data_IF_483131669413
#
_entry.id   IF_483131669413
#
_cell.length_a   1.000
_cell.length_b   1.000
_cell.length_c   1.000
_cell.angle_alpha   90.00
_cell.angle_beta   90.00
_cell.angle_gamma   90.00
#
_symmetry.space_group_name_H-M   'P 1'
#
loop_
_entity.id
_entity.type
_entity.pdbx_description
1 polymer ?
#
# COMPACT_ATOMS: atom_id res chain seq x y z
N UNK A 1 -4.89 6.94 -43.61
CA UNK A 1 -4.08 6.91 -42.08
C UNK A 1 -4.82 8.12 -41.71
N UNK A 2 -5.22 7.81 -40.40
CA UNK A 2 -6.04 8.69 -39.36
C UNK A 2 -4.83 9.55 -38.71
N UNK A 3 -3.56 10.17 -39.39
CA UNK A 3 -3.02 10.26 -38.69
C UNK A 3 -3.60 12.13 -37.74
N UNK A 4 -3.75 12.38 -36.29
CA UNK A 4 -4.19 13.55 -35.91
C UNK A 4 -5.83 13.49 -35.07
N UNK A 5 -6.77 12.69 -35.47
CA UNK A 5 -7.53 12.74 -34.83
C UNK A 5 -8.36 11.69 -33.64
N UNK A 6 -8.51 12.23 -32.65
CA UNK A 6 -9.20 11.53 -31.40
C UNK A 6 -10.50 11.10 -31.14
N UNK A 7 -10.19 9.78 -31.10
CA UNK A 7 -11.38 9.12 -30.72
C UNK A 7 -11.86 9.05 -29.62
N UNK A 8 -13.51 9.49 -28.79
CA UNK A 8 -13.49 9.74 -27.77
C UNK A 8 -15.42 8.28 -27.67
N UNK A 9 -15.72 8.25 -26.65
CA UNK A 9 -16.83 7.13 -26.06
C UNK A 9 -17.58 7.36 -25.17
N UNK A 10 -19.00 8.11 -25.00
CA UNK A 10 -18.86 8.24 -23.42
C UNK A 10 -19.50 6.99 -22.33
N UNK A 11 -19.04 5.95 -22.85
CA UNK A 11 -19.47 4.92 -21.99
C UNK A 11 -18.25 3.55 -22.95
N UNK A 12 -18.01 2.49 -22.28
CA UNK A 12 -17.24 1.75 -22.57
C UNK A 12 -18.17 0.83 -23.31
N UNK A 13 -17.93 0.15 -24.20
CA UNK A 13 -18.91 -0.69 -25.41
C UNK A 13 -19.95 -0.64 -25.58
N UNK A 14 -20.69 1.13 -25.16
CA UNK A 14 -21.56 1.16 -25.64
C UNK A 14 -22.27 2.78 -26.43
N UNK A 15 -22.74 2.78 -27.49
CA UNK A 15 -23.11 3.74 -28.48
C UNK A 15 -21.63 3.70 -29.52
N UNK A 16 -21.57 4.76 -30.75
CA UNK A 16 -20.70 4.65 -31.81
C UNK A 16 -19.09 5.44 -31.34
N UNK A 17 -18.32 5.40 -31.58
CA UNK A 17 -17.21 6.24 -31.56
C UNK A 17 -16.93 7.59 -32.20
N UNK A 18 -17.19 8.89 -31.93
CA UNK A 18 -17.21 10.02 -32.11
C UNK A 18 -15.28 10.36 -32.59
N UNK A 19 -15.45 10.87 -33.47
CA UNK A 19 -14.24 11.46 -33.88
C UNK A 19 -13.86 12.76 -34.15
N UNK A 20 -12.31 13.35 -33.28
CA UNK A 20 -12.13 14.67 -33.43
C UNK A 20 -11.22 15.28 -34.09
N UNK A 21 -11.50 16.32 -35.21
CA UNK A 21 -10.30 16.60 -35.86
C UNK A 21 -9.34 17.66 -35.32
N UNK A 22 -8.38 18.00 -35.21
CA UNK A 22 -7.32 18.93 -34.78
C UNK A 22 -8.06 20.24 -34.71
N UNK A 23 -8.49 20.61 -35.89
CA UNK A 23 -9.50 21.92 -35.95
C UNK A 23 -10.85 22.22 -35.24
N UNK A 24 -11.37 20.88 -34.65
CA UNK A 24 -12.19 20.60 -33.96
C UNK A 24 -11.98 21.19 -32.16
N UNK A 25 -10.57 20.45 -31.75
CA UNK A 25 -9.96 20.58 -30.45
C UNK A 25 -9.52 22.27 -30.41
N UNK A 26 -9.46 22.96 -31.22
CA UNK A 26 -8.51 24.22 -31.76
C UNK A 26 -9.86 25.26 -31.02
N UNK A 27 -10.98 24.65 -31.56
CA UNK A 27 -12.34 25.52 -31.07
C UNK A 27 -12.65 26.04 -29.97
N UNK A 28 -11.98 24.79 -29.34
CA UNK A 28 -12.37 24.44 -27.47
C UNK A 28 -12.00 25.29 -27.24
N UNK A 29 -10.24 25.50 -27.05
CA UNK A 29 -9.40 26.58 -26.20
C UNK A 29 -9.71 27.86 -26.98
N UNK A 30 -10.82 29.02 -26.54
CA UNK A 30 -11.16 29.86 -27.25
C UNK A 30 -9.92 31.00 -26.45
N UNK A 31 -9.79 30.66 -25.32
CA UNK A 31 -9.18 31.87 -24.65
C UNK A 31 -7.88 30.42 -23.60
N UNK A 32 -6.43 31.44 -23.84
CA UNK A 32 -4.97 31.13 -23.02
C UNK A 32 -5.83 30.29 -21.84
N UNK A 33 -5.00 29.20 -21.39
CA UNK A 33 -5.43 28.90 -20.22
C UNK A 33 -4.83 29.56 -18.82
N UNK A 34 -5.20 30.37 -18.31
CA UNK A 34 -4.58 31.35 -17.37
C UNK A 34 -4.38 30.10 -16.08
N UNK A 35 -3.93 29.89 -15.31
CA UNK A 35 -3.01 28.81 -14.21
C UNK A 35 -3.82 29.74 -12.84
N UNK A 36 -4.57 29.43 -11.95
CA UNK A 36 -5.15 30.36 -11.23
C UNK A 36 -3.97 29.99 -10.22
N UNK A 37 -3.72 31.32 -9.55
CA UNK A 37 -2.87 30.97 -8.22
C UNK A 37 -3.70 30.72 -6.81
N UNK A 38 -3.54 29.54 -6.85
CA UNK A 38 -4.27 29.69 -5.53
C UNK A 38 -4.01 30.07 -4.19
N UNK A 39 -5.12 30.80 -4.07
CA UNK A 39 -5.14 31.82 -2.84
C UNK A 39 -5.12 31.09 -1.66
N UNK A 40 -4.66 30.96 -0.76
CA UNK A 40 -3.91 29.91 0.59
C UNK A 40 -5.16 30.74 1.71
N UNK A 41 -6.48 30.18 1.67
CA UNK A 41 -7.86 30.61 2.45
C UNK A 41 -7.35 30.44 4.11
N UNK A 42 -7.18 31.33 5.35
CA UNK A 42 -7.08 31.64 6.44
C UNK A 42 -7.87 29.81 6.84
N UNK A 43 -7.58 28.91 8.25
CA UNK A 43 -8.77 28.03 8.51
C UNK A 43 -9.69 28.54 9.14
N UNK A 44 -11.01 28.02 8.65
CA UNK A 44 -12.23 28.04 9.16
C UNK A 44 -12.33 27.67 10.45
N UNK A 45 -12.61 28.55 11.90
CA UNK A 45 -13.09 27.62 13.13
C UNK A 45 -14.31 27.79 13.05
N UNK A 46 -14.71 25.91 13.00
CA UNK A 46 -16.03 25.63 13.24
C UNK A 46 -16.88 27.06 14.37
N UNK A 47 -18.10 26.90 14.16
CA UNK A 47 -18.87 28.00 15.14
C UNK A 47 -19.40 27.02 16.17
N UNK A 48 -20.22 25.39 16.01
CA UNK A 48 -20.17 24.60 16.57
C UNK A 48 -19.42 23.20 16.93
N UNK A 49 -18.93 22.76 18.03
CA UNK A 49 -18.35 21.70 18.35
C UNK A 49 -19.08 20.26 17.36
N UNK A 50 -17.44 19.61 16.36
CA UNK A 50 -17.84 18.78 15.95
C UNK A 50 -18.67 17.73 16.58
N UNK A 51 -19.48 16.95 16.75
CA UNK A 51 -20.32 16.43 17.97
C UNK A 51 -20.84 15.59 16.53
N UNK A 52 -20.31 14.65 16.14
CA UNK A 52 -20.54 13.38 15.65
C UNK A 52 -21.56 12.43 16.66
N UNK A 53 -23.02 12.27 16.48
CA UNK A 53 -23.40 10.71 17.79
C UNK A 53 -22.35 9.79 17.39
N UNK A 54 -22.51 9.01 18.53
CA UNK A 54 -21.59 7.88 18.49
C UNK A 54 -22.94 7.12 18.06
N UNK A 55 -22.93 6.59 17.02
CA UNK A 55 -24.17 5.59 16.20
C UNK A 55 -23.20 4.26 16.98
N UNK A 56 -24.56 3.46 17.70
CA UNK A 56 -24.20 2.52 17.91
C UNK A 56 -24.47 1.68 16.10
N UNK A 57 -23.48 0.38 16.55
CA UNK A 57 -23.25 -0.06 14.85
C UNK A 57 -24.24 -0.96 14.70
N UNK A 58 -25.56 -1.21 15.89
CA UNK A 58 -26.36 -2.23 15.80
C UNK A 58 -27.62 -1.06 14.68
N UNK A 59 -27.69 0.18 15.28
CA UNK A 59 -28.87 0.50 14.95
C UNK A 59 -28.25 1.27 13.20
N UNK A 60 -26.87 1.27 13.04
CA UNK A 60 -26.72 1.53 10.83
C UNK A 60 -26.88 0.08 9.98
N UNK A 61 -26.93 -1.18 10.86
CA UNK A 61 -27.19 -2.61 10.12
C UNK A 61 -28.41 -2.11 9.38
N UNK A 62 -29.56 -1.35 10.14
CA UNK A 62 -30.91 -1.95 9.35
C UNK A 62 -31.40 -0.21 7.96
N UNK A 63 -30.28 0.73 8.87
CA UNK A 63 -30.55 1.76 7.63
C UNK A 63 -29.71 1.81 6.16
N UNK A 64 -28.91 0.94 6.02
CA UNK A 64 -27.57 1.32 5.03
C UNK A 64 -27.03 -0.28 5.14
N UNK A 65 -27.82 -0.92 4.39
CA UNK A 65 -27.10 -2.57 4.05
C UNK A 65 -26.64 -1.94 3.16
N UNK A 66 -24.94 -2.29 3.36
CA UNK A 66 -23.86 -2.45 2.23
C UNK A 66 -24.22 -3.52 2.17
N UNK A 67 -24.30 -4.36 0.90
CA UNK A 67 -24.05 -5.80 0.57
C UNK A 67 -22.67 -6.32 1.25
N UNK A 68 -22.65 -6.98 1.75
CA UNK A 68 -21.53 -8.04 2.45
C UNK A 68 -20.38 -8.57 1.39
N UNK A 69 -19.30 -7.12 1.05
CA UNK A 69 -19.18 -7.41 -0.19
C UNK A 69 -17.73 -6.46 -0.26
N UNK A 70 -18.63 -5.28 -0.99
CA UNK A 70 -17.69 -4.32 -1.36
C UNK A 70 -16.89 -3.53 -1.19
N UNK A 71 -16.40 -3.30 0.38
CA UNK A 71 -15.74 -2.46 0.75
C UNK A 71 -14.73 -2.70 1.99
N UNK A 72 -14.55 -4.29 2.05
CA UNK A 72 -14.10 -5.11 3.18
C UNK A 72 -12.52 -5.26 2.50
N UNK A 73 -11.53 -5.12 3.18
CA UNK A 73 -10.24 -4.88 2.20
C UNK A 73 -10.04 -6.67 2.43
N UNK A 74 -10.86 -7.71 2.72
CA UNK A 74 -10.51 -8.64 2.96
C UNK A 74 -10.91 -9.43 0.84
N UNK A 75 -11.96 -8.50 1.01
CA UNK A 75 -12.36 -9.20 -0.18
C UNK A 75 -11.79 -8.24 -1.06
N UNK A 76 -10.92 -7.16 -1.36
CA UNK A 76 -9.82 -7.00 -2.62
C UNK A 76 -9.03 -8.24 -3.10
N UNK A 77 -9.89 -8.75 -4.36
CA UNK A 77 -9.26 -9.20 -5.82
C UNK A 77 -8.60 -8.36 -5.83
N UNK A 78 -6.93 -8.62 -6.20
CA UNK A 78 -5.94 -8.24 -6.83
C UNK A 78 -5.78 -8.71 -7.98
N UNK A 79 -5.94 -8.17 -9.09
CA UNK A 79 -5.99 -8.70 -10.46
C UNK A 79 -4.55 -9.84 -10.36
N UNK A 80 -4.43 -10.35 -11.11
CA UNK A 80 -2.68 -11.22 -11.54
C UNK A 80 -1.80 -10.09 -12.38
N UNK A 81 -0.91 -9.58 -11.19
CA UNK A 81 0.30 -9.03 -11.72
C UNK A 81 1.04 -9.72 -12.48
N UNK A 82 1.37 -9.65 -13.56
CA UNK A 82 1.85 -9.67 -15.17
C UNK A 82 3.17 -11.06 -14.73
N UNK A 83 3.29 -11.94 -15.73
CA UNK A 83 3.77 -13.27 -15.52
C UNK A 83 5.46 -12.55 -15.67
N UNK A 84 6.20 -11.66 -15.49
CA UNK A 84 7.24 -11.70 -15.30
C UNK A 84 8.23 -12.55 -14.27
N UNK A 85 9.08 -12.82 -15.15
CA UNK A 85 10.15 -13.48 -13.63
C UNK A 85 9.95 -13.24 -11.98
N UNK A 86 9.98 -14.22 -11.64
CA UNK A 86 9.82 -13.52 -9.67
C UNK A 86 11.12 -13.88 -9.61
N UNK A 87 11.97 -13.32 -8.43
CA UNK A 87 13.15 -13.65 -8.23
C UNK A 87 12.83 -15.04 -6.94
N UNK A 88 13.81 -15.94 -7.36
CA UNK A 88 14.01 -17.30 -6.46
C UNK A 88 13.85 -17.24 -5.51
N UNK A 89 13.03 -18.00 -4.57
CA UNK A 89 13.27 -18.45 -3.15
C UNK A 89 14.78 -18.14 -2.39
N UNK A 90 15.78 -19.07 -3.26
CA UNK A 90 17.41 -18.91 -3.02
C UNK A 90 17.70 -17.57 -2.68
N UNK A 91 17.57 -17.10 -3.96
CA UNK A 91 17.66 -15.46 -4.21
C UNK A 91 17.59 -14.57 -3.09
N UNK A 92 15.99 -15.14 -3.04
CA UNK A 92 15.05 -14.24 -1.59
C UNK A 92 16.25 -14.39 -0.30
N UNK A 93 16.19 -15.35 -0.22
CA UNK A 93 16.98 -15.75 1.34
C UNK A 93 18.18 -15.04 1.53
N UNK A 94 19.21 -15.04 0.63
CA UNK A 94 20.33 -14.55 0.50
C UNK A 94 20.06 -12.99 0.62
N UNK A 95 19.07 -12.10 0.18
CA UNK A 95 19.18 -10.69 0.03
C UNK A 95 18.26 -10.79 1.70
N UNK A 96 17.79 -11.36 2.39
CA UNK A 96 17.08 -11.32 3.93
C UNK A 96 18.75 -11.36 4.34
N UNK A 97 19.11 -12.56 4.71
CA UNK A 97 20.71 -12.36 4.94
C UNK A 97 21.40 -11.34 5.03
N UNK A 98 21.86 -10.96 3.94
CA UNK A 98 22.76 -9.64 3.56
C UNK A 98 22.11 -8.30 4.52
N UNK A 99 20.87 -8.70 3.80
CA UNK A 99 20.20 -6.93 4.55
C UNK A 99 19.65 -7.32 6.18
N UNK A 100 19.79 -8.17 7.05
CA UNK A 100 19.64 -8.29 8.25
C UNK A 100 20.84 -8.49 9.22
N UNK A 101 21.96 -8.71 8.29
CA UNK A 101 23.60 -8.81 8.78
C UNK A 101 23.98 -7.01 9.69
N UNK A 102 23.76 -6.25 7.92
CA UNK A 102 23.51 -4.76 8.02
C UNK A 102 22.33 -4.29 9.02
N UNK A 103 21.82 -5.07 9.51
CA UNK A 103 20.83 -4.14 10.84
C UNK A 103 21.40 -3.93 12.22
N UNK A 104 22.11 -5.20 12.40
CA UNK A 104 23.09 -6.02 13.46
C UNK A 104 24.34 -4.93 13.66
N UNK A 105 25.08 -4.85 12.23
CA UNK A 105 26.17 -4.10 12.32
C UNK A 105 26.22 -2.77 11.39
N UNK A 106 26.38 -1.60 11.13
CA UNK A 106 26.51 -0.87 10.64
C UNK A 106 27.33 -0.92 9.61
N UNK A 107 28.51 -1.11 9.85
CA UNK A 107 29.77 -1.24 8.91
C UNK A 107 29.32 -2.51 7.80
N UNK A 108 28.46 -3.31 8.17
CA UNK A 108 27.83 -4.47 7.29
C UNK A 108 26.65 -4.12 6.23
N UNK A 109 26.09 -3.01 6.21
CA UNK A 109 25.12 -2.63 5.88
C UNK A 109 25.55 -2.71 4.29
N UNK A 110 25.18 -3.44 3.50
CA UNK A 110 25.08 -3.89 2.01
C UNK A 110 24.56 -2.62 1.05
N UNK A 111 25.04 -1.90 -0.10
CA UNK A 111 24.16 -1.21 -1.03
C UNK A 111 23.56 -2.52 -1.87
N UNK A 112 22.88 -1.92 -2.76
CA UNK A 112 21.94 -2.79 -3.89
C UNK A 112 23.08 -3.56 -4.67
N UNK A 113 24.00 -2.29 -5.05
CA UNK A 113 24.92 -2.77 -6.02
C UNK A 113 26.14 -3.79 -4.86
N UNK A 114 26.42 -3.83 -3.92
CA UNK A 114 26.77 -4.57 -3.35
C UNK A 114 26.47 -6.09 -3.39
N UNK A 115 25.11 -5.76 -2.95
CA UNK A 115 24.38 -7.30 -3.42
C UNK A 115 24.38 -7.93 -4.22
N UNK A 116 24.36 -7.22 -5.35
CA UNK A 116 24.45 -7.74 -6.90
C UNK A 116 25.52 -8.35 -7.12
N UNK A 117 26.37 -7.66 -6.40
CA UNK A 117 28.26 -8.35 -6.67
C UNK A 117 28.53 -9.63 -5.56
N UNK A 118 27.71 -9.34 -4.97
CA UNK A 118 27.46 -10.86 -3.63
C UNK A 118 26.78 -11.99 -4.70
N UNK A 119 25.73 -11.56 -5.01
CA UNK A 119 25.06 -12.88 -6.05
C UNK A 119 25.56 -13.12 -7.23
N UNK A 120 26.69 -12.41 -7.78
CA UNK A 120 27.63 -12.48 -8.74
C UNK A 120 28.36 -13.60 -8.69
N UNK A 121 28.83 -13.27 -7.39
CA UNK A 121 30.02 -14.33 -6.50
C UNK A 121 29.59 -16.08 -6.68
N UNK A 122 28.30 -15.55 -5.85
CA UNK A 122 27.52 -17.02 -5.38
C UNK A 122 27.00 -18.12 -6.61
N UNK A 123 26.61 -16.86 -7.81
CA UNK A 123 26.85 -17.99 -9.03
C UNK A 123 27.73 -17.99 -9.87
N UNK A 124 29.03 -17.29 -9.73
CA UNK A 124 30.23 -17.79 -10.29
C UNK A 124 30.62 -19.42 -9.11
N UNK A 125 30.52 -19.57 -7.83
CA UNK A 125 30.46 -20.48 -6.94
C UNK A 125 29.47 -21.99 -7.71
N UNK A 126 28.36 -21.60 -8.52
CA UNK A 126 27.37 -22.98 -8.59
C UNK A 126 26.17 -22.56 -7.91
N UNK A 127 26.62 -21.75 -6.65
CA UNK A 127 25.05 -21.53 -5.67
C UNK A 127 23.49 -21.42 -6.23
N UNK A 128 23.72 -20.68 -7.01
CA UNK A 128 22.72 -19.74 -8.38
C UNK A 128 22.68 -19.85 -9.58
N UNK A 129 21.82 -20.22 -10.49
CA UNK A 129 22.19 -19.99 -11.44
C UNK A 129 22.34 -18.71 -12.27
N UNK A 130 23.01 -18.53 -13.25
CA UNK A 130 23.56 -16.96 -13.58
C UNK A 130 22.04 -16.46 -13.83
N UNK A 131 21.31 -16.79 -14.62
CA UNK A 131 19.75 -16.32 -14.91
C UNK A 131 19.07 -15.92 -13.89
N UNK A 132 19.24 -16.01 -12.78
CA UNK A 132 18.74 -15.38 -11.19
C UNK A 132 19.28 -14.34 -11.13
N UNK A 133 20.37 -14.41 -11.24
CA UNK A 133 20.87 -12.81 -10.58
C UNK A 133 19.94 -11.54 -11.13
N UNK A 134 19.35 -10.69 -10.02
CA UNK A 134 18.42 -10.16 -10.56
C UNK A 134 19.38 -8.27 -11.16
N UNK A 135 18.58 -7.98 -11.60
CA UNK A 135 19.47 -6.54 -11.55
C UNK A 135 18.96 -5.44 -10.21
N UNK A 136 20.06 -4.47 -10.29
CA UNK A 136 20.45 -3.67 -9.49
C UNK A 136 19.09 -2.97 -8.98
N UNK A 137 18.29 -2.41 -9.98
CA UNK A 137 16.91 -2.03 -9.56
C UNK A 137 16.09 -2.58 -9.19
N UNK A 138 15.74 -3.94 -9.45
CA UNK A 138 15.01 -5.04 -8.70
C UNK A 138 15.23 -5.17 -7.09
N UNK A 139 16.57 -5.56 -7.12
CA UNK A 139 16.99 -5.05 -5.15
C UNK A 139 16.42 -4.03 -4.96
N UNK A 140 17.05 -2.36 -5.31
CA UNK A 140 16.56 -1.20 -4.68
C UNK A 140 15.20 -1.30 -4.39
N UNK A 141 14.32 -1.43 -5.69
CA UNK A 141 12.78 -1.84 -5.09
C UNK A 141 12.14 -2.71 -4.12
N UNK A 142 13.39 -4.15 -4.28
CA UNK A 142 13.14 -4.93 -3.30
C UNK A 142 13.64 -4.69 -1.60
N UNK A 143 14.37 -3.57 -1.30
CA UNK A 143 15.14 -3.37 -0.65
C UNK A 143 13.83 -2.42 0.59
N UNK A 144 13.76 -1.33 -0.47
CA UNK A 144 12.48 -0.15 -0.11
C UNK A 144 10.90 -1.27 0.56
N UNK A 145 10.88 -1.75 0.06
CA UNK A 145 9.28 -3.00 0.31
C UNK A 145 9.61 -3.85 1.31
N UNK A 146 10.79 -4.23 1.46
CA UNK A 146 11.21 -5.14 2.57
C UNK A 146 11.40 -4.69 3.74
N UNK A 147 11.81 -3.11 3.74
CA UNK A 147 12.22 -2.13 4.77
C UNK A 147 10.83 -1.65 5.40
N UNK A 148 10.00 -1.53 4.56
CA UNK A 148 8.42 -0.72 4.75
C UNK A 148 7.45 -2.22 5.90
N UNK A 149 8.24 -3.33 4.91
CA UNK A 149 7.12 -4.73 5.56
C UNK A 149 7.47 -4.73 6.94
N UNK A 150 9.68 -4.50 6.77
CA UNK A 150 9.70 -4.69 9.05
C UNK A 150 9.40 -3.86 9.75
N UNK A 151 8.67 -2.40 9.14
CA UNK A 151 8.30 -0.96 9.93
C UNK A 151 6.94 -1.73 10.24
N UNK A 152 6.25 -2.32 8.99
CA UNK A 152 4.51 -2.73 9.17
C UNK A 152 4.57 -3.67 10.19
N UNK A 153 5.57 -4.99 10.41
CA UNK A 153 5.56 -5.83 11.33
C UNK A 153 6.02 -5.44 12.75
N UNK A 154 6.58 -4.57 12.87
CA UNK A 154 7.35 -3.60 13.69
C UNK A 154 6.00 -3.24 14.60
N UNK A 155 4.78 -2.30 13.75
CA UNK A 155 3.81 -1.33 14.65
C UNK A 155 2.57 -2.45 14.86
N UNK A 156 2.45 -3.38 13.83
CA UNK A 156 1.61 -5.22 14.29
C UNK A 156 1.84 -5.52 15.68
N UNK A 157 3.36 -5.42 15.82
CA UNK A 157 3.01 -6.22 17.39
C UNK A 157 3.05 -5.54 18.64
N UNK A 158 3.40 -3.53 18.17
CA UNK A 158 3.25 -2.42 19.41
C UNK A 158 1.52 -3.13 19.82
N UNK A 159 0.82 -3.01 18.22
CA UNK A 159 -0.60 -3.26 18.55
C UNK A 159 -0.93 -4.32 19.17
N UNK A 160 -0.51 -5.49 18.91
CA UNK A 160 -0.64 -6.56 19.72
C UNK A 160 -0.12 -6.68 21.20
N UNK A 161 0.54 -6.39 21.45
CA UNK A 161 1.21 -6.14 22.55
C UNK A 161 0.48 -5.48 23.07
N UNK A 162 0.07 -4.20 23.11
CA UNK A 162 -0.75 -3.51 23.56
C UNK A 162 -2.28 -3.80 23.50
N UNK A 163 -2.90 -5.05 23.23
CA UNK A 163 -4.11 -5.72 22.91
C UNK A 163 -3.90 -6.71 24.11
N UNK A 164 -3.06 -7.26 24.14
CA UNK A 164 -2.93 -8.65 25.31
C UNK A 164 -2.90 -8.02 26.51
N UNK A 165 -2.12 -6.86 26.59
CA UNK A 165 -1.82 -6.24 27.92
C UNK A 165 -3.31 -5.21 28.59
N UNK A 166 -4.60 -5.35 27.79
CA UNK A 166 -5.35 -4.85 27.90
C UNK A 166 -6.44 -6.18 28.69
N UNK A 167 -6.38 -7.41 27.47
CA UNK A 167 -7.19 -8.49 28.12
C UNK A 167 -6.56 -8.70 29.48
N UNK A 168 -5.50 -9.32 29.79
CA UNK A 168 -5.35 -9.12 31.23
C UNK A 168 -5.42 -8.36 32.43
N UNK A 169 -5.87 -7.24 32.10
CA UNK A 169 -6.13 -5.90 32.36
C UNK A 169 -8.33 -6.11 32.87
N UNK A 170 -8.33 -6.90 32.04
CA UNK A 170 -9.83 -6.86 31.98
C UNK A 170 -10.06 -8.63 32.94
N UNK A 171 -9.03 -9.27 32.74
CA UNK A 171 -9.10 -10.51 33.30
C UNK A 171 -8.83 -10.37 34.83
N UNK A 172 -8.21 -9.67 35.42
CA UNK A 172 -7.65 -8.87 36.74
C UNK A 172 -8.66 -8.82 37.55
N UNK A 173 -9.11 -7.32 36.87
CA UNK A 173 -10.52 -6.97 36.59
C UNK A 173 -11.52 -7.58 37.09
N UNK A 174 -11.86 -8.18 36.18
CA UNK A 174 -13.42 -9.55 36.86
C UNK A 174 -13.01 -10.68 38.13
N UNK A 175 -11.72 -10.99 38.49
CA UNK A 175 -11.64 -11.37 39.15
C UNK A 175 -11.43 -11.02 40.84
N UNK A 176 -11.37 -9.98 40.67
CA UNK A 176 -11.87 -8.52 41.81
C UNK A 176 -13.11 -8.67 41.72
N UNK A 177 -14.10 -8.77 41.08
CA UNK A 177 -15.19 -7.94 40.95
C UNK A 177 -16.05 -9.48 41.99
N UNK A 178 -15.85 -10.69 41.36
CA UNK A 178 -16.32 -11.99 41.83
C UNK A 178 -15.81 -11.74 43.38
N UNK A 179 -15.02 -11.55 44.20
CA UNK A 179 -14.14 -12.05 45.46
C UNK A 179 -15.17 -10.55 46.31
N UNK A 180 -15.76 -9.94 45.78
CA UNK A 180 -16.91 -8.67 46.93
C UNK A 180 -17.82 -9.23 46.88
N UNK A 181 -18.45 -10.17 46.49
CA UNK A 181 -20.13 -10.43 46.54
C UNK A 181 -19.82 -11.91 47.64
N UNK A 182 -19.30 -12.39 47.96
CA UNK A 182 -19.14 -13.62 49.31
C UNK A 182 -19.03 -12.74 50.47
N UNK A 183 -20.31 -12.29 51.32
CA UNK A 183 -20.52 -11.55 52.20
C UNK A 183 -21.39 -11.82 52.78
#
# INVERSE_FOLDING_TARGET
SFIGYIQAQTLPQIGEWLRYSPTDVSKLIKEPLHKPTPDISTHTKPVLPWSFPIIRIKDISDKFQLEKGWALKSNQKYGQRGSGKRITITVKAYLEGFFLAGNVNKTDRMSAKDMVTELKKLAEEGEIQNDEVPEIKTIEGWITRYSASLRKESAEQRVISETNKRLEKEDSNNKSSHKRQKR
#
